data_IF_644320013334
#
_entry.id   IF_644320013334
#
_cell.length_a   1.000
_cell.length_b   1.000
_cell.length_c   1.000
_cell.angle_alpha   90.00
_cell.angle_beta   90.00
_cell.angle_gamma   90.00
#
_symmetry.space_group_name_H-M   'P 1'
#
loop_
_entity.id
_entity.type
_entity.pdbx_description
1 polymer ?
#
# COMPACT_ATOMS: atom_id res chain seq x y z
N UNK A 1 10.26 7.12 -17.50
CA UNK A 1 9.11 7.58 -17.66
C UNK A 1 8.10 7.20 -18.86
N UNK A 2 8.74 6.85 -20.14
CA UNK A 2 8.16 6.12 -20.60
C UNK A 2 7.57 4.27 -20.36
N UNK A 3 8.57 4.04 -19.76
CA UNK A 3 8.44 2.35 -19.04
C UNK A 3 7.19 2.69 -17.87
N UNK A 4 6.56 3.92 -17.50
CA UNK A 4 5.72 4.57 -16.19
C UNK A 4 6.23 3.81 -14.74
N UNK A 5 7.74 4.26 -14.77
CA UNK A 5 9.01 4.18 -13.98
C UNK A 5 9.35 5.08 -13.39
N UNK A 6 10.51 5.42 -12.94
CA UNK A 6 11.55 6.17 -12.53
C UNK A 6 12.85 5.38 -11.91
N UNK A 7 14.21 5.56 -12.75
CA UNK A 7 15.54 5.82 -12.24
C UNK A 7 15.63 5.31 -10.47
N UNK A 8 15.29 6.68 -10.44
CA UNK A 8 15.69 6.92 -8.61
C UNK A 8 16.63 6.58 -8.22
N UNK A 9 17.22 6.01 -7.39
CA UNK A 9 18.75 5.69 -7.05
C UNK A 9 19.59 4.94 -7.84
N UNK A 10 18.63 3.95 -8.83
CA UNK A 10 19.34 3.27 -10.01
C UNK A 10 18.80 1.18 -8.98
N UNK A 11 18.60 1.51 -7.70
CA UNK A 11 18.63 0.25 -6.51
C UNK A 11 16.85 -0.77 -7.42
N UNK A 12 17.75 -1.95 -8.02
CA UNK A 12 16.70 -2.84 -8.86
C UNK A 12 16.79 -3.69 -7.71
N UNK A 13 15.51 -4.50 -6.86
CA UNK A 13 15.15 -5.51 -6.44
C UNK A 13 14.38 -6.79 -7.50
N UNK A 14 14.75 -7.20 -7.65
CA UNK A 14 14.16 -8.70 -8.51
C UNK A 14 13.76 -9.91 -7.61
N UNK A 15 12.56 -10.10 -7.68
CA UNK A 15 11.42 -10.51 -6.94
C UNK A 15 11.07 -12.17 -7.56
N UNK A 16 10.73 -13.09 -7.41
CA UNK A 16 10.18 -14.31 -7.95
C UNK A 16 8.69 -14.70 -7.28
N UNK A 17 8.26 -15.70 -7.95
CA UNK A 17 7.12 -16.11 -7.83
C UNK A 17 6.73 -16.43 -6.14
N UNK A 18 7.88 -16.14 -5.26
CA UNK A 18 7.63 -16.78 -3.95
C UNK A 18 7.17 -15.48 -3.26
N UNK A 19 8.00 -14.74 -3.58
CA UNK A 19 7.40 -13.17 -2.55
C UNK A 19 6.28 -13.11 -2.37
N UNK A 20 5.92 -12.82 -1.30
CA UNK A 20 4.16 -12.20 -1.15
C UNK A 20 4.37 -10.46 -1.28
N UNK A 21 3.82 -10.30 -2.27
CA UNK A 21 3.74 -8.67 -2.36
C UNK A 21 3.26 -7.81 -0.87
N UNK A 22 2.00 -8.17 -0.37
CA UNK A 22 1.90 -7.48 1.04
C UNK A 22 3.12 -7.64 1.85
N UNK A 23 3.87 -8.26 1.65
CA UNK A 23 5.11 -8.53 2.62
C UNK A 23 6.37 -7.52 2.81
N UNK A 24 6.49 -7.58 1.09
CA UNK A 24 7.26 -6.87 1.08
C UNK A 24 6.85 -5.13 0.85
N UNK A 25 5.48 -4.54 -0.06
CA UNK A 25 5.08 -3.46 0.62
C UNK A 25 4.86 -3.12 1.94
N UNK A 26 5.01 -4.21 2.99
CA UNK A 26 4.82 -3.93 4.10
C UNK A 26 6.13 -3.05 4.77
N UNK A 27 7.33 -3.99 4.30
CA UNK A 27 8.26 -3.72 4.44
C UNK A 27 9.24 -2.19 3.99
N UNK A 28 8.83 -1.57 2.49
CA UNK A 28 9.06 -0.32 2.23
C UNK A 28 8.01 0.58 3.13
N UNK A 29 6.80 0.22 3.26
CA UNK A 29 5.88 1.25 4.18
C UNK A 29 6.81 1.79 5.49
N UNK A 30 7.13 0.40 5.96
CA UNK A 30 7.65 0.36 7.60
C UNK A 30 9.29 1.48 7.31
N UNK A 31 9.40 1.68 6.62
CA UNK A 31 11.17 2.37 6.03
C UNK A 31 10.64 3.35 5.98
N UNK A 32 9.86 4.07 4.90
CA UNK A 32 8.93 5.18 5.14
C UNK A 32 8.03 6.37 6.31
N UNK A 33 7.58 4.87 6.95
CA UNK A 33 7.29 5.62 8.36
C UNK A 33 8.00 5.69 9.41
N UNK A 34 9.07 5.04 9.11
CA UNK A 34 9.97 5.41 10.26
C UNK A 34 11.43 6.46 9.36
N UNK A 35 11.46 6.63 8.96
CA UNK A 35 12.24 7.95 8.66
C UNK A 35 11.47 9.10 8.26
N UNK A 36 9.70 9.32 8.34
CA UNK A 36 9.19 10.40 8.29
C UNK A 36 9.87 11.42 9.84
N UNK A 37 9.94 13.21 9.29
CA UNK A 37 10.34 13.52 10.02
C UNK A 37 9.36 14.34 10.96
N UNK A 38 8.30 13.57 10.64
CA UNK A 38 6.84 14.23 11.72
C UNK A 38 6.44 15.82 11.46
N UNK A 39 7.09 16.58 10.41
CA UNK A 39 6.79 17.88 10.15
C UNK A 39 5.35 17.71 9.71
N UNK A 40 5.07 17.34 8.61
CA UNK A 40 3.64 17.29 7.51
C UNK A 40 2.62 15.98 8.39
N UNK A 41 1.73 16.34 8.52
CA UNK A 41 0.80 15.42 9.54
C UNK A 41 0.11 14.57 7.88
N UNK A 42 -0.20 14.48 6.66
CA UNK A 42 -0.44 13.55 6.06
C UNK A 42 0.88 12.36 5.60
N UNK A 43 2.42 13.07 6.02
CA UNK A 43 2.79 11.60 5.84
C UNK A 43 3.32 11.53 7.18
N UNK A 44 3.33 11.84 8.04
CA UNK A 44 3.43 11.54 9.50
C UNK A 44 2.42 10.17 9.84
N UNK A 45 1.07 10.68 9.66
CA UNK A 45 -0.21 9.92 10.28
C UNK A 45 -0.39 8.99 8.92
N UNK A 46 -0.09 9.21 8.20
CA UNK A 46 -0.74 8.67 6.56
C UNK A 46 0.40 7.36 6.71
N UNK A 47 1.92 7.62 6.70
CA UNK A 47 2.69 6.36 6.93
C UNK A 47 2.37 5.59 8.07
N UNK A 48 1.78 5.49 9.17
CA UNK A 48 2.06 5.24 10.33
C UNK A 48 0.46 4.21 10.25
N UNK A 49 -0.28 4.52 9.76
CA UNK A 49 -1.83 4.13 8.92
C UNK A 49 -1.46 2.82 8.23
N UNK A 50 -0.56 3.04 6.97
CA UNK A 50 -0.05 2.17 5.84
C UNK A 50 0.08 1.28 6.50
N UNK A 51 1.25 1.41 7.50
CA UNK A 51 2.08 0.32 7.92
C UNK A 51 1.58 -0.41 9.01
N UNK A 52 0.12 0.20 9.75
CA UNK A 52 -0.67 -0.34 10.86
C UNK A 52 -1.80 -1.51 9.71
N UNK A 53 -1.97 -0.63 8.79
CA UNK A 53 -3.00 -1.48 7.83
C UNK A 53 -2.80 -3.03 7.34
N UNK A 54 -1.29 -2.70 7.02
CA UNK A 54 -0.30 -3.98 6.40
C UNK A 54 0.03 -5.20 7.78
N UNK A 55 0.18 -4.79 8.55
CA UNK A 55 0.96 -5.33 9.79
C UNK A 55 -0.62 -6.11 10.21
N UNK A 56 -1.70 -5.54 10.46
CA UNK A 56 -3.15 -6.18 10.28
C UNK A 56 -3.11 -7.22 9.30
N UNK A 57 -2.89 -6.81 8.17
CA UNK A 57 -3.29 -8.43 7.12
C UNK A 57 -2.86 -9.08 6.94
N UNK A 58 -1.18 -8.76 7.02
CA UNK A 58 0.02 -10.17 7.41
C UNK A 58 -0.33 -11.09 9.00
N UNK A 59 -1.09 -10.10 9.99
CA UNK A 59 -1.49 -10.79 11.21
C UNK A 59 -2.70 -12.25 10.84
N UNK A 60 -3.32 -11.92 9.42
CA UNK A 60 -4.74 -12.72 9.56
C UNK A 60 -5.66 -11.50 10.15
N UNK A 61 -5.71 -10.63 10.40
CA UNK A 61 -6.77 -9.63 10.43
C UNK A 61 -7.01 -8.48 10.13
N UNK A 62 -6.95 -8.89 8.13
CA UNK A 62 -7.35 -7.91 7.32
C UNK A 62 -8.62 -7.68 7.72
N UNK A 63 -9.12 -6.53 6.95
CA UNK A 63 -10.81 -6.00 6.84
C UNK A 63 -10.98 -5.73 5.65
N UNK A 64 -12.42 -6.05 5.16
CA UNK A 64 -13.24 -5.33 4.26
C UNK A 64 -13.14 -3.89 4.05
N UNK A 65 -12.17 -3.77 3.01
CA UNK A 65 -12.20 -1.99 2.91
C UNK A 65 -10.65 -1.59 3.19
N UNK A 66 -9.93 -2.39 3.59
CA UNK A 66 -8.15 -2.24 3.75
C UNK A 66 -7.75 -1.78 2.67
N UNK A 67 -7.93 -2.08 1.57
CA UNK A 67 -7.32 -1.75 0.15
C UNK A 67 -7.34 -0.29 -0.01
N UNK A 68 -8.64 -0.27 -0.05
CA UNK A 68 -9.86 1.60 -0.34
C UNK A 68 -9.08 2.27 0.63
N UNK A 69 -8.57 2.16 1.88
CA UNK A 69 -8.00 2.64 2.89
C UNK A 69 -6.84 3.23 2.59
N UNK A 70 -5.92 2.41 2.48
CA UNK A 70 -4.56 2.38 2.19
C UNK A 70 -4.43 3.17 0.95
N UNK A 71 -5.31 3.05 0.07
CA UNK A 71 -5.25 4.38 -1.44
C UNK A 71 -5.47 5.50 -1.27
N UNK A 72 -6.56 5.63 -0.29
CA UNK A 72 -7.24 6.86 0.26
C UNK A 72 -5.98 7.66 1.15
N UNK A 73 -5.51 6.80 1.92
CA UNK A 73 -4.08 7.68 3.02
C UNK A 73 -3.41 7.95 2.08
N UNK A 74 -2.62 7.11 0.85
CA UNK A 74 -1.70 7.36 -0.33
C UNK A 74 -2.10 8.43 -1.00
N UNK A 75 -3.35 8.72 -1.07
CA UNK A 75 -3.85 9.94 -1.84
C UNK A 75 -3.98 11.02 -0.92
N UNK A 76 -3.93 11.12 0.20
CA UNK A 76 -3.75 12.41 1.34
C UNK A 76 -2.30 12.70 0.97
N UNK A 77 -1.27 11.85 0.93
CA UNK A 77 0.21 12.53 0.93
C UNK A 77 0.28 12.50 -0.43
N UNK A 78 0.00 11.95 -1.75
CA UNK A 78 0.34 12.26 -3.09
C UNK A 78 -1.07 12.27 -3.53
N UNK A 79 -1.90 13.24 -3.57
CA UNK A 79 -3.28 13.57 -4.81
C UNK A 79 -3.05 12.63 -6.03
N UNK A 80 -3.85 11.91 -6.08
CA UNK A 80 -4.05 11.48 -7.63
C UNK A 80 -3.99 9.71 -7.56
N UNK A 81 -3.75 9.62 -6.75
CA UNK A 81 -3.95 8.45 -6.24
C UNK A 81 -5.24 7.17 -5.79
N UNK A 82 -6.13 7.77 -5.75
CA UNK A 82 -7.19 7.31 -5.89
C UNK A 82 -8.47 8.64 -6.15
N UNK A 83 -10.01 8.18 -6.56
CA UNK A 83 -10.10 6.74 -6.95
C UNK A 83 -9.31 5.90 -8.54
N UNK A 84 -9.33 4.66 -7.76
CA UNK A 84 -8.78 3.61 -8.72
C UNK A 84 -9.50 3.47 -10.36
N UNK A 85 -10.77 4.06 -10.63
CA UNK A 85 -11.35 3.80 -11.72
C UNK A 85 -10.49 4.39 -12.69
N UNK A 86 -9.08 5.28 -12.35
CA UNK A 86 -8.03 5.92 -13.81
C UNK A 86 -7.24 4.15 -13.99
N UNK A 87 -6.97 3.70 -12.94
CA UNK A 87 -6.46 1.95 -12.84
C UNK A 87 -7.28 0.88 -13.69
N UNK A 88 -8.49 0.83 -14.53
CA UNK A 88 -8.88 -0.22 -14.65
C UNK A 88 -8.82 -0.26 -16.34
N UNK A 89 -8.45 0.79 -16.97
CA UNK A 89 -8.09 0.85 -18.39
C UNK A 89 -6.91 0.06 -18.87
N UNK A 90 -5.98 -0.93 -17.89
CA UNK A 90 -5.08 -1.24 -18.30
C UNK A 90 -3.59 -0.66 -18.74
N UNK A 91 -3.87 0.54 -18.79
CA UNK A 91 -2.34 1.77 -18.63
C UNK A 91 -1.43 1.26 -17.54
N UNK A 92 -0.18 1.37 -17.80
CA UNK A 92 0.51 2.00 -16.78
C UNK A 92 0.24 3.35 -16.23
N UNK A 93 -0.85 3.46 -15.11
CA UNK A 93 -0.55 4.59 -14.82
C UNK A 93 0.63 5.52 -13.93
N UNK A 94 1.26 5.83 -14.82
CA UNK A 94 2.10 6.72 -13.94
C UNK A 94 1.51 7.22 -12.90
N UNK A 95 2.15 6.77 -11.55
CA UNK A 95 1.66 8.06 -10.33
C UNK A 95 2.05 9.00 -10.51
N UNK A 96 0.96 10.45 -11.20
CA UNK A 96 1.36 11.63 -11.59
C UNK A 96 2.65 12.48 -11.51
N UNK A 97 3.62 12.23 -12.87
CA UNK A 97 4.71 12.54 -12.19
C UNK A 97 5.05 14.61 -13.00
N UNK A 98 5.86 15.38 -12.42
CA UNK A 98 6.20 15.25 -10.73
C UNK A 98 4.59 14.91 -10.12
N UNK A 99 5.09 14.11 -8.66
CA UNK A 99 3.93 13.66 -7.93
C UNK A 99 3.35 15.45 -7.19
N UNK A 100 1.99 14.95 -7.68
CA UNK A 100 1.73 16.25 -6.52
C UNK A 100 1.21 15.93 -5.10
N UNK A 101 1.99 16.82 -4.12
CA UNK A 101 2.50 16.52 -3.22
C UNK A 101 1.81 17.48 -2.05
N UNK A 102 1.11 16.99 -0.98
CA UNK A 102 0.88 17.87 0.30
C UNK A 102 1.56 18.23 0.96
N UNK A 103 3.03 17.37 1.17
CA UNK A 103 4.05 17.29 2.18
C UNK A 103 5.08 18.56 1.61
N UNK A 104 5.77 18.94 2.15
CA UNK A 104 6.95 20.02 1.94
C UNK A 104 8.15 19.14 1.30
N UNK A 105 8.62 18.02 1.78
CA UNK A 105 9.66 17.52 0.93
C UNK A 105 9.49 16.25 0.01
N UNK A 106 9.95 15.58 -0.82
CA UNK A 106 9.23 14.52 -1.24
C UNK A 106 9.50 12.67 -1.01
N UNK A 107 9.99 12.77 0.29
CA UNK A 107 9.44 11.20 1.12
C UNK A 107 7.82 11.23 1.31
N UNK A 108 7.53 12.31 1.42
CA UNK A 108 5.65 11.43 1.11
C UNK A 108 5.35 11.37 0.18
N UNK A 109 5.85 11.74 -1.04
CA UNK A 109 5.18 11.08 -2.30
C UNK A 109 6.01 9.97 -2.77
N UNK A 110 7.10 9.69 -2.31
CA UNK A 110 7.95 8.44 -2.64
C UNK A 110 7.41 7.26 -1.43
N UNK A 111 6.56 7.71 -0.48
CA UNK A 111 6.13 6.42 0.05
C UNK A 111 5.13 5.81 -0.69
N UNK A 112 3.96 6.44 -1.07
CA UNK A 112 3.10 6.69 -2.03
C UNK A 112 3.14 5.31 -3.15
N UNK A 113 4.10 5.78 -4.16
CA UNK A 113 4.20 4.92 -4.96
C UNK A 113 4.68 3.77 -4.72
N UNK A 114 5.33 3.15 -3.87
CA UNK A 114 5.54 1.61 -3.71
C UNK A 114 4.65 0.77 -3.72
N UNK A 115 3.43 1.07 -2.18
CA UNK A 115 2.10 0.69 -2.24
C UNK A 115 1.12 0.60 -3.50
N UNK A 116 1.13 2.14 -3.55
CA UNK A 116 0.36 2.30 -4.87
C UNK A 116 0.38 1.19 -6.26
N UNK A 117 1.52 0.94 -6.59
CA UNK A 117 2.06 -0.39 -7.69
C UNK A 117 2.19 -1.67 -6.94
N UNK A 118 2.11 -1.86 -5.81
CA UNK A 118 1.85 -2.92 -5.28
C UNK A 118 0.37 -3.34 -5.62
N UNK A 119 -0.49 -2.77 -4.95
CA UNK A 119 -1.67 -2.41 -4.76
C UNK A 119 -1.92 -2.86 -6.18
N UNK A 120 -1.97 -2.20 -7.21
CA UNK A 120 -2.20 -2.11 -8.38
C UNK A 120 -2.33 -3.85 -9.42
N UNK A 121 -0.88 -3.74 -8.95
CA UNK A 121 0.10 -5.61 -9.43
C UNK A 121 -0.36 -6.70 -8.69
N UNK A 122 -0.51 -6.73 -7.54
CA UNK A 122 -0.86 -7.86 -6.65
C UNK A 122 -2.27 -7.30 -6.04
N UNK A 123 -2.97 -6.66 -6.42
CA UNK A 123 -4.58 -6.21 -5.87
C UNK A 123 -4.92 -8.02 -5.29
N UNK A 124 -4.94 -9.02 -5.90
CA UNK A 124 -5.19 -10.41 -5.92
C UNK A 124 -5.07 -10.88 -4.24
N UNK A 125 -3.77 -10.43 -3.88
CA UNK A 125 -2.25 -10.93 -2.88
C UNK A 125 -3.42 -10.31 -1.99
N UNK A 126 -3.46 -9.01 -1.65
CA UNK A 126 -3.88 -8.20 -0.74
C UNK A 126 -5.80 -8.51 -0.33
N UNK A 127 -5.96 -9.06 -1.80
CA UNK A 127 -7.48 -9.82 -1.42
C UNK A 127 -7.49 -10.66 -0.46
N UNK A 128 -7.08 -11.60 -0.75
CA UNK A 128 -6.52 -12.82 -0.39
C UNK A 128 -6.16 -12.86 1.35
N UNK A 129 -5.54 -11.64 1.76
CA UNK A 129 -5.14 -11.64 3.23
C UNK A 129 -6.43 -11.21 4.08
N UNK A 130 -7.52 -10.58 3.23
CA UNK A 130 -8.80 -9.91 3.77
C UNK A 130 -9.67 -11.40 3.65
N UNK A 131 -9.51 -12.06 2.92
CA UNK A 131 -10.40 -13.19 3.00
C UNK A 131 -9.78 -14.58 3.88
N UNK A 132 -8.74 -14.69 4.09
CA UNK A 132 -7.91 -15.49 5.33
C UNK A 132 -8.56 -15.67 6.38
N UNK A 133 -8.82 -14.01 6.55
CA UNK A 133 -9.37 -12.75 8.07
C UNK A 133 -10.51 -13.40 8.06
N UNK A 134 -11.11 -13.43 7.06
CA UNK A 134 -12.85 -13.24 7.33
C UNK A 134 -13.31 -14.85 7.47
N UNK A 135 -12.25 -15.89 6.82
CA UNK A 135 -12.69 -17.33 7.10
C UNK A 135 -12.08 -17.84 8.46
N UNK A 136 -10.88 -17.73 8.98
CA UNK A 136 -10.63 -17.44 10.73
C UNK A 136 -11.65 -17.17 11.57
N UNK A 137 -12.39 -15.96 11.46
CA UNK A 137 -13.06 -15.04 12.20
C UNK A 137 -14.59 -16.04 12.37
N UNK A 138 -14.66 -16.54 10.99
CA UNK A 138 -15.99 -17.74 10.88
C UNK A 138 -15.63 -18.86 11.65
N UNK A 139 -14.68 -19.39 11.73
CA UNK A 139 -14.08 -21.10 12.18
C UNK A 139 -14.13 -20.59 14.09
N UNK A 140 -13.48 -19.51 14.28
CA UNK A 140 -14.06 -19.54 15.91
C UNK A 140 -14.97 -19.06 16.47
N UNK A 141 -15.84 -18.97 15.84
CA UNK A 141 -17.39 -18.46 16.25
C UNK A 141 -18.40 -19.68 16.21
N UNK A 142 -17.76 -20.92 15.39
CA UNK A 142 -18.30 -21.85 15.00
C UNK A 142 -18.32 -23.18 15.91
N UNK A 143 -16.66 -23.07 16.45
CA UNK A 143 -16.27 -23.53 17.77
C UNK A 143 -16.43 -23.63 19.29
N UNK A 144 -16.79 -22.50 19.32
CA UNK A 144 -17.69 -22.05 20.74
C UNK A 144 -18.94 -22.40 20.98
N UNK A 145 -19.47 -23.58 20.32
CA UNK A 145 -20.93 -24.25 21.19
C UNK A 145 -20.52 -25.66 21.58
N UNK A 146 -20.56 -25.75 22.63
CA UNK A 146 -20.42 -26.86 23.22
C UNK A 146 -20.14 -26.90 25.22
#
# INVERSE_FOLDING_TARGET
GAAGSMLGSGAIVVMDETTDAVKAAARIVRFFSRESCGKCTPCREGTTWEEDILNRMLSGKGRPGDIETLLKAASNISPGVYPVAAWEEGGLVAVPFPPKQTTICPLGPSSVAPIASAIRRFRSEFEAKIDEAAHATIEVSVGGGS
#
